data_IF_358981321371
#
_entry.id   IF_358981321371
#
_cell.length_a   1.000
_cell.length_b   1.000
_cell.length_c   1.000
_cell.angle_alpha   90.00
_cell.angle_beta   90.00
_cell.angle_gamma   90.00
#
_symmetry.space_group_name_H-M   'P 1'
#
loop_
_entity.id
_entity.type
_entity.pdbx_description
1 polymer ?
#
# COMPACT_ATOMS: atom_id res chain seq x y z
N UNK A 1 0.70 -14.57 -8.70
CA UNK A 1 1.68 -15.45 -8.94
C UNK A 1 0.85 -15.95 -10.22
N UNK A 2 2.04 -16.15 -11.59
CA UNK A 2 1.50 -17.83 -12.24
C UNK A 2 0.17 -17.05 -13.07
N UNK A 3 -0.39 -15.83 -13.41
CA UNK A 3 -1.29 -15.08 -14.04
C UNK A 3 -1.25 -15.01 -15.36
N UNK A 4 0.40 -15.57 -15.63
CA UNK A 4 0.01 -15.32 -17.41
C UNK A 4 0.68 -13.91 -17.64
N UNK A 5 1.30 -13.15 -16.85
CA UNK A 5 1.49 -11.66 -16.92
C UNK A 5 3.02 -11.41 -18.31
N UNK A 6 3.50 -12.29 -17.61
CA UNK A 6 4.98 -12.62 -18.67
C UNK A 6 4.49 -13.07 -20.18
N UNK A 7 3.65 -13.81 -20.33
CA UNK A 7 3.16 -14.59 -21.23
C UNK A 7 2.24 -13.34 -21.80
N UNK A 8 1.86 -12.75 -21.70
CA UNK A 8 0.62 -11.02 -21.73
C UNK A 8 1.69 -10.64 -22.44
N UNK A 9 2.60 -9.85 -22.12
CA UNK A 9 3.98 -9.01 -22.39
C UNK A 9 4.63 -9.15 -23.44
N UNK A 10 4.89 -11.01 -23.93
CA UNK A 10 5.61 -11.52 -24.53
C UNK A 10 4.67 -11.35 -25.84
N UNK A 11 3.07 -11.59 -25.72
CA UNK A 11 2.38 -11.42 -26.43
C UNK A 11 1.91 -10.09 -27.40
N UNK A 12 1.73 -8.93 -26.60
CA UNK A 12 1.95 -7.97 -26.71
C UNK A 12 3.07 -7.47 -28.11
N UNK A 13 4.19 -7.22 -26.95
CA UNK A 13 5.38 -6.92 -27.56
C UNK A 13 6.29 -7.74 -28.19
N UNK A 14 6.05 -8.92 -28.57
CA UNK A 14 7.34 -9.84 -29.09
C UNK A 14 8.43 -9.84 -27.75
N UNK A 15 7.91 -9.98 -26.96
CA UNK A 15 9.45 -10.05 -26.07
C UNK A 15 9.61 -11.58 -25.45
N UNK A 16 10.89 -12.14 -24.66
CA UNK A 16 11.44 -13.29 -24.35
C UNK A 16 11.41 -12.94 -23.21
N UNK A 17 10.48 -12.71 -22.18
CA UNK A 17 10.84 -12.92 -20.74
C UNK A 17 10.26 -14.40 -20.74
N UNK A 18 10.99 -14.81 -19.68
CA UNK A 18 11.15 -16.15 -18.76
C UNK A 18 9.54 -16.67 -18.50
N UNK A 19 9.05 -17.76 -19.14
CA UNK A 19 7.67 -18.12 -18.88
C UNK A 19 8.22 -19.32 -18.49
N UNK A 20 7.83 -19.61 -17.13
CA UNK A 20 7.81 -21.27 -16.71
C UNK A 20 7.47 -21.28 -15.67
N UNK A 21 6.32 -22.60 -15.65
CA UNK A 21 5.37 -22.96 -14.85
C UNK A 21 6.26 -23.15 -13.46
N UNK A 22 6.17 -22.63 -12.43
CA UNK A 22 7.18 -23.13 -11.09
C UNK A 22 8.48 -21.61 -10.99
N UNK A 23 8.57 -21.21 -11.72
CA UNK A 23 9.71 -20.29 -11.71
C UNK A 23 9.22 -18.91 -11.64
N UNK A 24 8.94 -17.94 -10.31
CA UNK A 24 8.03 -16.76 -10.81
C UNK A 24 9.70 -15.61 -11.07
N UNK A 25 9.00 -14.85 -11.87
CA UNK A 25 9.59 -13.63 -12.22
C UNK A 25 10.22 -12.86 -10.24
N UNK A 26 11.17 -13.50 -9.77
CA UNK A 26 12.05 -12.54 -8.83
C UNK A 26 11.88 -11.04 -8.95
N UNK A 27 11.90 -9.80 -8.21
CA UNK A 27 11.61 -8.37 -8.62
C UNK A 27 11.28 -8.18 -9.68
N UNK A 28 12.26 -7.14 -10.72
CA UNK A 28 11.38 -6.40 -12.12
C UNK A 28 12.64 -6.16 -12.67
N UNK A 29 11.80 -7.07 -13.83
CA UNK A 29 13.00 -6.51 -15.40
C UNK A 29 12.15 -5.99 -16.43
N UNK A 30 13.06 -4.58 -16.90
CA UNK A 30 13.23 -3.85 -17.81
C UNK A 30 13.49 -4.27 -18.96
N UNK A 31 12.77 -4.29 -19.96
CA UNK A 31 13.20 -3.93 -21.77
C UNK A 31 13.20 -3.69 -22.14
N UNK A 32 13.42 -2.42 -23.01
CA UNK A 32 12.98 -1.51 -24.18
C UNK A 32 13.17 -1.92 -25.56
N UNK A 33 11.68 -1.62 -25.91
CA UNK A 33 11.28 -1.99 -27.17
C UNK A 33 11.00 -0.72 -28.22
N UNK A 34 12.02 -0.81 -28.86
CA UNK A 34 12.04 0.65 -29.96
C UNK A 34 10.47 0.63 -31.11
N UNK A 35 10.23 1.95 -31.35
CA UNK A 35 9.40 2.47 -31.92
C UNK A 35 9.76 2.96 -33.11
N UNK A 36 8.77 2.50 -34.44
CA UNK A 36 9.12 2.98 -35.36
C UNK A 36 9.09 4.61 -35.96
N UNK A 37 10.12 5.10 -36.16
CA UNK A 37 10.74 6.27 -36.11
C UNK A 37 9.59 6.79 -37.06
N UNK A 38 8.38 7.89 -36.19
CA UNK A 38 7.62 9.04 -36.95
C UNK A 38 5.87 8.53 -36.42
N UNK A 39 6.28 7.47 -35.86
CA UNK A 39 4.67 6.83 -35.29
C UNK A 39 4.17 7.46 -34.29
N UNK A 40 5.53 7.85 -33.55
CA UNK A 40 4.95 8.72 -32.07
C UNK A 40 6.32 9.60 -31.95
N UNK A 41 5.80 10.32 -31.09
CA UNK A 41 6.94 10.96 -30.25
C UNK A 41 7.98 10.85 -29.15
N UNK A 42 8.42 9.20 -29.35
CA UNK A 42 8.82 8.33 -28.30
C UNK A 42 9.39 7.52 -28.90
N UNK A 43 11.44 7.43 -28.59
CA UNK A 43 11.72 6.70 -29.50
C UNK A 43 11.79 5.20 -29.09
N UNK A 44 11.83 4.95 -27.67
CA UNK A 44 10.69 3.70 -26.93
C UNK A 44 10.29 3.65 -26.08
N UNK A 45 9.41 2.49 -25.85
CA UNK A 45 8.49 1.50 -24.71
C UNK A 45 9.41 1.14 -23.90
N UNK A 46 9.82 1.54 -22.83
CA UNK A 46 10.07 0.28 -21.35
C UNK A 46 8.85 -0.40 -20.99
N UNK A 47 8.96 -1.80 -21.29
CA UNK A 47 8.10 -2.94 -20.51
C UNK A 47 8.74 -3.36 -19.43
N UNK A 48 7.95 -3.46 -18.37
CA UNK A 48 8.48 -3.63 -16.97
C UNK A 48 7.39 -4.66 -16.93
N UNK A 49 8.39 -6.29 -16.65
CA UNK A 49 7.66 -7.47 -16.10
C UNK A 49 8.06 -7.42 -14.73
N UNK A 50 7.27 -7.49 -13.56
CA UNK A 50 7.28 -7.52 -12.11
C UNK A 50 6.92 -8.89 -11.92
N UNK A 51 7.89 -9.30 -10.60
CA UNK A 51 7.39 -10.39 -9.92
C UNK A 51 6.13 -10.61 -9.23
N UNK A 52 5.45 -11.62 -9.22
CA UNK A 52 3.68 -11.82 -9.10
C UNK A 52 3.57 -11.85 -7.75
N UNK A 53 2.75 -10.85 -7.38
CA UNK A 53 2.31 -10.65 -5.93
C UNK A 53 1.79 -11.78 -5.37
N UNK A 54 1.99 -11.72 -3.92
CA UNK A 54 1.74 -12.67 -2.86
C UNK A 54 2.55 -14.06 -3.30
N UNK A 55 3.80 -14.24 -3.24
CA UNK A 55 4.67 -15.61 -3.92
C UNK A 55 4.62 -16.14 -1.85
N UNK A 56 4.17 -17.53 -2.25
CA UNK A 56 4.22 -18.68 -1.02
C UNK A 56 5.99 -18.60 -0.01
N UNK A 57 6.56 -18.05 -0.99
CA UNK A 57 7.89 -18.19 -0.59
C UNK A 57 8.28 -17.41 0.13
N UNK A 58 7.54 -15.93 0.51
CA UNK A 58 8.45 -15.42 1.62
C UNK A 58 7.68 -15.24 2.84
N UNK A 59 7.09 -16.49 3.34
CA UNK A 59 6.51 -16.10 4.73
C UNK A 59 6.13 -14.52 5.37
N UNK A 60 5.94 -14.39 6.70
CA UNK A 60 5.44 -13.31 7.02
C UNK A 60 5.69 -11.62 6.42
N UNK A 61 7.06 -11.34 5.87
CA UNK A 61 7.43 -10.20 5.19
C UNK A 61 6.92 -9.93 3.93
N UNK A 62 6.20 -10.59 3.51
CA UNK A 62 5.54 -10.89 1.84
C UNK A 62 4.48 -9.65 1.82
N UNK A 63 3.46 -9.55 2.97
CA UNK A 63 2.51 -8.33 2.79
C UNK A 63 3.59 -7.28 2.31
N UNK A 64 4.94 -6.28 3.19
CA UNK A 64 5.17 -5.76 3.06
C UNK A 64 6.21 -5.48 1.69
N UNK A 65 6.62 -6.66 1.38
CA UNK A 65 6.99 -6.77 0.16
C UNK A 65 6.68 -6.60 -1.28
N UNK A 66 5.31 -6.82 -1.38
CA UNK A 66 4.50 -7.17 -2.43
C UNK A 66 3.49 -5.65 -2.03
N UNK A 67 3.71 -4.96 -1.47
CA UNK A 67 3.13 -3.50 -1.01
C UNK A 67 4.06 -2.35 -1.46
N UNK A 68 5.56 -2.66 -1.21
CA UNK A 68 6.35 -1.72 -2.04
C UNK A 68 6.92 -1.64 -3.57
N UNK A 69 6.87 -3.15 -3.87
CA UNK A 69 7.29 -3.37 -5.34
C UNK A 69 5.42 -2.91 -5.77
N UNK A 70 4.16 -3.27 -5.50
CA UNK A 70 3.01 -2.89 -5.85
C UNK A 70 2.99 -1.39 -6.10
N UNK A 71 3.58 -0.89 -4.93
CA UNK A 71 3.46 1.22 -5.21
C UNK A 71 4.65 1.39 -5.64
N UNK A 72 6.32 0.54 -5.84
CA UNK A 72 7.12 1.28 -7.09
C UNK A 72 6.82 1.07 -8.27
N UNK A 73 5.78 0.09 -8.57
CA UNK A 73 5.64 -0.31 -10.38
C UNK A 73 4.75 0.63 -10.42
N UNK A 74 3.33 1.25 -9.95
CA UNK A 74 2.28 2.17 -9.58
C UNK A 74 2.81 3.11 -9.81
N UNK A 75 3.97 3.28 -9.25
CA UNK A 75 4.64 5.01 -9.26
C UNK A 75 5.31 5.33 -10.20
N UNK A 76 6.12 4.57 -10.87
CA UNK A 76 6.92 4.02 -12.12
C UNK A 76 6.37 4.77 -13.10
N UNK A 77 5.17 3.36 -13.41
CA UNK A 77 4.11 3.62 -14.89
C UNK A 77 4.03 4.59 -15.28
N UNK A 78 3.81 4.53 -16.81
CA UNK A 78 3.05 5.70 -17.17
C UNK A 78 1.98 5.24 -17.66
N UNK A 79 2.03 4.02 -17.91
CA UNK A 79 0.41 3.22 -18.02
C UNK A 79 0.65 1.79 -17.03
N UNK A 80 0.03 1.03 -15.81
CA UNK A 80 0.03 -0.08 -15.25
C UNK A 80 -0.95 -1.16 -15.26
N UNK A 81 -0.76 -2.19 -15.89
CA UNK A 81 -1.29 -3.43 -16.30
C UNK A 81 -1.45 -4.19 -15.13
N UNK A 82 -2.74 -3.72 -14.76
CA UNK A 82 -2.97 -5.07 -13.82
C UNK A 82 -3.83 -6.74 -14.15
N UNK A 83 -2.71 -7.30 -14.18
CA UNK A 83 -3.54 -8.52 -14.35
C UNK A 83 -3.85 -9.48 -13.57
N UNK A 84 -5.40 -9.78 -13.46
CA UNK A 84 -6.40 -10.30 -12.81
C UNK A 84 -6.90 -11.68 -13.09
N UNK A 85 -6.63 -12.80 -12.35
CA UNK A 85 -6.98 -13.89 -13.10
C UNK A 85 -8.07 -14.72 -12.12
N UNK A 86 -9.23 -15.13 -12.41
CA UNK A 86 -10.27 -15.55 -11.48
C UNK A 86 -11.39 -14.59 -10.74
N UNK A 87 -11.57 -15.00 -9.13
CA UNK A 87 -12.19 -14.09 -8.55
C UNK A 87 -11.31 -13.41 -7.65
N UNK A 88 -10.34 -13.17 -7.65
CA UNK A 88 -8.93 -12.76 -6.74
C UNK A 88 -9.31 -11.09 -6.87
N UNK A 89 -9.96 -10.71 -6.72
CA UNK A 89 -10.43 -9.24 -6.65
C UNK A 89 -10.47 -8.37 -5.22
N UNK A 90 -10.42 -9.60 -4.31
CA UNK A 90 -10.42 -8.96 -3.12
C UNK A 90 -9.17 -8.79 -2.84
N UNK A 91 -7.91 -9.43 -3.11
CA UNK A 91 -6.64 -9.45 -2.52
C UNK A 91 -5.69 -8.32 -3.28
N UNK A 92 -6.38 -7.44 -4.77
CA UNK A 92 -5.68 -6.94 -5.10
C UNK A 92 -6.30 -5.02 -4.70
N UNK A 93 -7.34 -5.52 -4.34
CA UNK A 93 -8.04 -4.06 -3.38
C UNK A 93 -7.52 -3.73 -1.73
N UNK A 94 -7.17 -4.72 -1.63
CA UNK A 94 -6.43 -4.63 0.00
C UNK A 94 -4.75 -4.26 -0.61
N UNK A 95 -4.15 -4.51 -1.41
CA UNK A 95 -2.85 -3.82 -1.95
C UNK A 95 -2.77 -2.20 -2.57
N UNK A 96 -3.66 -2.01 -3.47
CA UNK A 96 -4.39 -0.90 -3.97
C UNK A 96 -4.72 0.01 -2.62
N UNK A 97 -5.33 -0.15 -1.73
CA UNK A 97 -5.61 0.53 -1.00
C UNK A 97 -4.33 0.92 0.09
N UNK A 98 -3.30 0.34 0.17
CA UNK A 98 -2.22 0.52 0.70
C UNK A 98 -1.69 1.86 -0.20
N UNK A 99 -1.19 0.95 -1.64
CA UNK A 99 -0.93 2.42 -2.69
C UNK A 99 -1.38 3.62 -2.34
N UNK A 100 -2.75 3.51 -2.00
CA UNK A 100 -3.76 4.98 -2.22
C UNK A 100 -3.04 5.53 -1.33
N UNK A 101 -3.01 5.43 0.17
CA UNK A 101 -2.51 5.36 1.56
C UNK A 101 -1.19 6.16 1.17
N UNK A 102 -0.10 5.45 0.71
CA UNK A 102 1.24 5.71 0.10
C UNK A 102 1.44 7.01 -0.72
N UNK A 103 0.39 6.98 -1.69
CA UNK A 103 0.30 8.21 -2.82
C UNK A 103 0.01 9.15 -2.46
N UNK A 104 -1.24 9.17 -1.04
CA UNK A 104 -1.32 10.67 -0.81
C UNK A 104 -0.57 11.50 0.20
N UNK A 105 0.28 10.32 0.62
CA UNK A 105 1.09 11.02 2.05
C UNK A 105 2.46 11.77 0.98
N UNK A 106 2.89 10.62 0.13
CA UNK A 106 4.27 11.15 -0.98
C UNK A 106 3.43 12.57 -1.40
N UNK A 107 2.04 12.63 -2.13
CA UNK A 107 1.60 13.57 -2.68
C UNK A 107 2.29 14.99 -1.78
N UNK A 108 1.67 14.84 -0.55
CA UNK A 108 1.63 16.01 0.84
C UNK A 108 2.68 16.31 0.87
N UNK A 109 3.64 15.18 0.87
CA UNK A 109 5.28 15.56 0.85
C UNK A 109 6.53 16.79 -0.25
N UNK A 110 4.89 16.98 -1.26
CA UNK A 110 5.13 17.15 -2.62
C UNK A 110 6.37 16.78 -3.36
N UNK A 111 6.18 15.41 -3.14
CA UNK A 111 7.26 14.43 -3.83
C UNK A 111 6.84 13.82 -4.70
N UNK A 112 5.69 14.04 -5.31
CA UNK A 112 4.77 13.40 -6.73
C UNK A 112 4.00 14.41 -7.96
N UNK A 113 4.98 15.57 -7.97
CA UNK A 113 4.21 16.55 -8.70
C UNK A 113 4.15 16.06 -10.56
N UNK A 114 2.66 16.11 -10.37
CA UNK A 114 2.32 15.62 -11.90
C UNK A 114 2.60 14.35 -12.37
N UNK A 115 2.71 13.39 -12.07
CA UNK A 115 3.16 11.89 -12.47
C UNK A 115 1.54 11.83 -12.77
N UNK A 116 1.00 11.53 -14.13
CA UNK A 116 -0.06 11.15 -14.33
C UNK A 116 -0.04 9.39 -14.93
N UNK A 117 -0.07 9.06 -13.45
CA UNK A 117 -0.11 7.44 -14.26
C UNK A 117 -1.71 7.10 -14.24
N UNK A 118 -1.92 6.27 -15.01
CA UNK A 118 -2.78 5.49 -15.65
C UNK A 118 -3.12 3.96 -15.33
N UNK A 119 -4.22 3.46 -14.93
CA UNK A 119 -4.54 1.67 -14.49
C UNK A 119 -4.98 1.31 -15.27
N UNK A 120 -4.56 -0.07 -16.22
CA UNK A 120 -5.46 -0.81 -16.85
C UNK A 120 -5.72 -2.21 -16.48
N UNK A 121 -6.57 -2.62 -15.97
CA UNK A 121 -7.06 -3.77 -15.07
C UNK A 121 -7.42 -4.97 -16.08
N UNK A 122 -6.89 -6.38 -15.99
CA UNK A 122 -7.22 -6.88 -17.48
C UNK A 122 -7.46 -8.45 -17.02
N UNK A 123 -8.74 -8.35 -16.61
CA UNK A 123 -9.49 -10.02 -16.16
C UNK A 123 -9.08 -10.89 -17.09
N UNK A 124 -8.27 -12.01 -16.78
CA UNK A 124 -8.26 -13.37 -17.41
C UNK A 124 -9.24 -14.06 -17.29
N UNK A 125 -9.74 -15.23 -17.91
CA UNK A 125 -9.87 -16.49 -17.74
C UNK A 125 -11.73 -16.65 -17.34
N UNK A 126 -12.57 -15.19 -18.38
CA UNK A 126 -13.41 -14.83 -18.52
C UNK A 126 -14.20 -14.73 -19.47
N UNK A 127 -15.25 -16.49 -19.28
CA UNK A 127 -15.99 -16.72 -19.87
C UNK A 127 -16.89 -16.26 -20.84
N UNK A 128 -17.00 -16.00 -22.30
CA UNK A 128 -17.59 -15.34 -23.43
C UNK A 128 -18.81 -15.04 -23.31
N UNK A 129 -19.40 -15.86 -22.67
CA UNK A 129 -21.33 -16.16 -22.96
C UNK A 129 -21.76 -15.08 -22.28
N UNK A 130 -22.50 -14.13 -23.15
CA UNK A 130 -23.94 -13.77 -22.19
C UNK A 130 -23.89 -12.23 -21.28
N UNK A 131 -23.21 -11.43 -21.13
CA UNK A 131 -23.06 -10.35 -20.09
C UNK A 131 -22.19 -9.30 -19.73
N UNK A 132 -22.83 -8.63 -21.14
CA UNK A 132 -22.14 -7.13 -20.99
C UNK A 132 -22.87 -6.09 -20.49
N UNK A 133 -23.98 -6.54 -19.92
CA UNK A 133 -24.44 -5.38 -18.95
C UNK A 133 -23.24 -6.44 -17.04
N UNK A 134 -24.09 -7.54 -17.10
CA UNK A 134 -23.21 -7.54 -15.74
C UNK A 134 -21.60 -7.18 -15.58
N UNK A 135 -20.86 -7.14 -16.83
CA UNK A 135 -19.83 -6.76 -16.93
C UNK A 135 -19.68 -4.61 -16.59
N UNK A 136 -20.69 -4.42 -17.15
CA UNK A 136 -20.76 -2.98 -17.06
C UNK A 136 -21.18 -2.75 -15.31
N UNK A 137 -22.03 -3.95 -14.41
CA UNK A 137 -22.31 -3.34 -13.19
C UNK A 137 -21.34 -3.68 -12.40
N UNK A 138 -20.57 -4.65 -13.05
CA UNK A 138 -19.30 -5.10 -12.04
C UNK A 138 -18.11 -4.07 -12.01
N UNK A 139 -18.00 -3.12 -13.74
CA UNK A 139 -17.25 -2.26 -13.74
C UNK A 139 -17.24 -1.17 -12.86
N UNK A 140 -18.55 -0.68 -12.06
CA UNK A 140 -19.26 0.43 -11.68
C UNK A 140 -18.82 -0.23 -10.72
N UNK A 141 -19.38 -0.97 -9.89
CA UNK A 141 -19.15 -1.43 -8.74
C UNK A 141 -17.20 -1.31 -8.22
N UNK A 142 -16.53 -1.82 -9.08
CA UNK A 142 -15.08 -1.59 -9.30
C UNK A 142 -14.73 -0.19 -8.80
N UNK A 143 -15.21 0.70 -10.05
CA UNK A 143 -15.12 1.83 -9.36
C UNK A 143 -15.17 2.65 -8.26
N UNK A 144 -16.29 2.44 -7.86
CA UNK A 144 -17.24 2.96 -6.38
C UNK A 144 -16.49 2.24 -5.10
N UNK A 145 -15.80 0.89 -5.34
CA UNK A 145 -14.74 0.76 -4.52
C UNK A 145 -13.48 1.05 -4.35
N UNK A 146 -13.05 0.95 -5.33
CA UNK A 146 -12.10 2.22 -5.72
C UNK A 146 -11.67 3.40 -4.80
N UNK A 147 -13.14 4.46 -5.28
CA UNK A 147 -13.34 5.51 -5.02
C UNK A 147 -13.72 5.44 -3.60
N UNK A 148 -14.12 4.58 -3.03
CA UNK A 148 -14.86 4.48 -1.56
C UNK A 148 -13.16 4.32 -0.69
N UNK A 149 -12.36 3.01 -1.40
CA UNK A 149 -10.99 2.86 -0.65
C UNK A 149 -10.19 4.32 -0.65
N UNK A 150 -10.51 4.93 -1.63
CA UNK A 150 -9.97 6.18 -2.09
C UNK A 150 -10.38 7.57 -0.50
N UNK A 151 -11.41 7.74 -0.53
CA UNK A 151 -12.04 8.63 0.41
C UNK A 151 -11.62 8.04 2.09
N UNK A 152 -11.87 6.79 1.83
CA UNK A 152 -11.23 6.48 3.92
C UNK A 152 -10.02 6.71 3.92
N UNK A 153 -9.06 6.01 2.85
CA UNK A 153 -7.26 6.97 2.57
C UNK A 153 -7.76 8.37 3.33
N UNK A 154 -7.66 8.89 2.31
CA UNK A 154 -7.57 10.39 2.26
C UNK A 154 -8.67 11.54 3.90
N UNK A 155 -9.56 10.64 4.25
CA UNK A 155 -9.91 10.95 5.63
C UNK A 155 -9.02 10.47 6.80
N UNK A 156 -8.58 9.49 6.56
CA UNK A 156 -7.71 8.68 7.64
C UNK A 156 -6.18 9.57 7.36
N UNK A 157 -5.61 10.35 6.53
CA UNK A 157 -4.64 11.32 6.28
C UNK A 157 -5.45 13.23 6.45
N UNK A 158 -6.41 12.82 6.71
CA UNK A 158 -7.09 14.33 6.78
C UNK A 158 -6.98 15.47 5.62
N UNK A 159 -7.11 14.69 4.18
CA UNK A 159 -6.48 15.20 2.74
C UNK A 159 -7.95 15.64 2.32
N UNK A 160 -8.75 16.86 2.13
CA UNK A 160 -9.99 16.91 1.64
C UNK A 160 -9.95 16.69 0.10
N UNK A 161 -8.87 17.30 -0.20
CA UNK A 161 -8.63 17.29 -2.06
C UNK A 161 -9.00 15.85 -2.58
N UNK A 162 -8.83 15.26 -1.92
CA UNK A 162 -9.04 13.41 -2.87
C UNK A 162 -10.43 13.21 -2.94
N UNK A 163 -11.03 12.90 -3.88
CA UNK A 163 -12.73 11.90 -3.63
C UNK A 163 -12.69 10.92 -4.15
N UNK A 164 -11.58 10.68 -5.51
CA UNK A 164 -11.87 9.71 -6.30
C UNK A 164 -10.62 9.33 -6.47
N UNK A 165 -10.45 7.70 -6.51
CA UNK A 165 -9.34 7.02 -7.15
C UNK A 165 -8.43 7.78 -8.41
N UNK A 166 -9.42 8.11 -9.48
CA UNK A 166 -8.94 9.30 -10.67
C UNK A 166 -8.09 10.61 -10.14
N UNK A 167 -8.28 11.04 -8.63
CA UNK A 167 -7.30 12.32 -8.62
C UNK A 167 -5.79 11.76 -8.06
N UNK A 168 -5.92 10.47 -7.95
CA UNK A 168 -4.16 9.86 -7.60
C UNK A 168 -3.59 9.18 -8.88
N UNK A 169 -4.55 7.91 -9.24
CA UNK A 169 -4.22 7.51 -10.10
C UNK A 169 -5.49 7.57 -11.63
N UNK A 170 -5.21 7.66 -12.71
CA UNK A 170 -6.23 7.74 -13.80
C UNK A 170 -6.80 6.59 -13.87
N UNK A 171 -7.91 6.58 -14.20
CA UNK A 171 -8.73 5.12 -14.44
C UNK A 171 -9.75 5.80 -14.87
N UNK A 172 -10.59 4.81 -15.97
CA UNK A 172 -11.61 4.90 -16.74
C UNK A 172 -12.43 3.68 -16.57
N UNK A 173 -13.34 3.28 -16.03
CA UNK A 173 -14.08 2.15 -15.73
C UNK A 173 -14.80 1.70 -16.84
N UNK A 174 -14.91 1.92 -18.18
CA UNK A 174 -15.50 2.27 -19.26
C UNK A 174 -14.53 1.79 -20.57
N UNK A 175 -13.29 2.15 -20.37
CA UNK A 175 -11.99 1.88 -21.12
C UNK A 175 -11.04 1.35 -20.42
N UNK A 176 -10.90 1.33 -19.29
CA UNK A 176 -9.45 0.97 -18.74
C UNK A 176 -10.07 -0.44 -18.22
N UNK A 177 -10.90 -1.45 -18.27
CA UNK A 177 -11.50 -2.34 -17.73
C UNK A 177 -11.17 -3.60 -19.02
N UNK A 178 -10.32 -4.52 -19.40
CA UNK A 178 -10.24 -5.75 -20.28
C UNK A 178 -10.46 -6.84 -19.80
N UNK A 179 -11.20 -7.51 -20.75
CA UNK A 179 -11.63 -8.96 -20.08
C UNK A 179 -11.58 -10.29 -21.37
N UNK A 180 -10.40 -10.76 -21.42
CA UNK A 180 -9.81 -11.64 -21.29
C UNK A 180 -10.01 -13.73 -21.35
N UNK A 181 -10.24 -14.17 -23.42
CA UNK A 181 -10.60 -15.93 -22.25
C UNK A 181 -9.48 -16.40 -22.18
N UNK A 182 -9.37 -17.37 -21.79
CA UNK A 182 -8.24 -18.48 -21.65
C UNK A 182 -7.52 -18.24 -23.22
N UNK A 183 -5.88 -18.38 -23.22
CA UNK A 183 -4.50 -18.43 -24.48
C UNK A 183 -5.30 -19.64 -25.69
N UNK A 184 -5.37 -20.82 -24.67
CA UNK A 184 -5.52 -21.90 -25.29
C UNK A 184 -7.28 -22.52 -25.50
N UNK A 185 -7.27 -23.06 -26.87
CA UNK A 185 -8.77 -23.19 -27.15
C UNK A 185 -8.52 -24.82 -26.83
N UNK A 186 -8.64 -25.09 -25.58
CA UNK A 186 -8.57 -26.24 -25.10
C UNK A 186 -7.84 -26.73 -23.64
N UNK A 187 -7.57 -28.40 -23.87
CA UNK A 187 -5.90 -28.77 -22.81
C UNK A 187 -4.77 -28.63 -23.79
N UNK A 188 -3.86 -28.22 -23.39
CA UNK A 188 -2.53 -28.17 -23.40
C UNK A 188 -2.02 -29.46 -23.54
N UNK A 189 -1.08 -30.05 -24.51
CA UNK A 189 -0.11 -29.45 -25.16
C UNK A 189 -0.50 -28.88 -26.43
N UNK A 190 -1.53 -29.84 -27.43
CA UNK A 190 -2.35 -30.00 -28.43
C UNK A 190 -3.24 -28.80 -28.79
N UNK A 191 -3.72 -28.00 -28.22
CA UNK A 191 -4.59 -26.92 -27.86
C UNK A 191 -4.18 -26.01 -29.07
N UNK A 192 -5.28 -25.58 -29.74
CA UNK A 192 -4.26 -24.48 -30.61
C UNK A 192 -4.53 -23.24 -29.71
N UNK A 193 -3.68 -22.10 -29.73
CA UNK A 193 -4.11 -20.69 -29.29
C UNK A 193 -5.59 -20.28 -30.08
N UNK A 194 -6.25 -19.87 -28.75
CA UNK A 194 -7.50 -19.07 -28.55
C UNK A 194 -7.30 -17.65 -29.63
N UNK A 195 -8.01 -17.58 -30.49
CA UNK A 195 -8.04 -16.53 -31.44
C UNK A 195 -8.67 -15.13 -30.90
N UNK A 196 -9.83 -15.00 -30.18
CA UNK A 196 -10.65 -14.33 -29.41
C UNK A 196 -9.00 -13.91 -28.38
N UNK A 197 -8.45 -14.73 -27.72
CA UNK A 197 -7.31 -14.03 -26.88
C UNK A 197 -6.59 -13.25 -27.83
N UNK A 198 -5.65 -13.37 -29.17
CA UNK A 198 -4.77 -12.23 -29.90
C UNK A 198 -5.70 -11.48 -30.25
N UNK A 199 -7.02 -11.03 -30.10
CA UNK A 199 -7.79 -9.91 -30.66
C UNK A 199 -7.77 -9.26 -29.43
N UNK A 200 -8.16 -9.61 -28.23
CA UNK A 200 -7.98 -8.81 -27.72
C UNK A 200 -6.48 -8.27 -26.46
N UNK A 201 -5.52 -8.77 -27.18
CA UNK A 201 -4.19 -8.91 -26.86
C UNK A 201 -3.78 -7.44 -27.91
N UNK A 202 -4.36 -7.37 -29.13
CA UNK A 202 -4.27 -6.41 -29.98
C UNK A 202 -4.86 -5.20 -29.52
N UNK A 203 -6.08 -5.24 -29.20
CA UNK A 203 -7.27 -3.88 -28.58
C UNK A 203 -6.22 -3.62 -26.98
N UNK A 204 -5.97 -4.32 -26.44
CA UNK A 204 -4.89 -3.80 -25.36
C UNK A 204 -3.88 -3.00 -25.60
N UNK A 205 -3.33 -3.81 -26.70
CA UNK A 205 -2.11 -2.61 -27.18
C UNK A 205 -1.93 -1.89 -27.39
N UNK A 206 -3.23 -1.52 -28.71
CA UNK A 206 -3.48 0.05 -29.41
C UNK A 206 -3.95 1.05 -28.07
N UNK A 207 -4.50 0.61 -27.50
CA UNK A 207 -5.38 1.23 -26.04
C UNK A 207 -3.84 1.78 -25.17
N UNK A 208 -3.09 0.55 -24.83
CA UNK A 208 -1.71 1.59 -23.98
C UNK A 208 -1.24 2.07 -24.90
N UNK A 209 -0.62 1.83 -25.97
CA UNK A 209 -0.42 3.12 -27.15
C UNK A 209 -0.78 4.42 -26.99
N UNK A 210 -1.63 3.98 -27.37
CA UNK A 210 -2.98 5.37 -27.33
C UNK A 210 -2.92 6.50 -26.07
N UNK A 211 -3.00 5.73 -24.88
CA UNK A 211 -2.66 6.38 -23.68
C UNK A 211 -1.34 6.71 -23.23
N UNK A 212 -0.01 6.78 -23.64
CA UNK A 212 1.07 7.10 -24.11
C UNK A 212 0.83 7.98 -25.21
N UNK A 213 0.21 8.32 -26.33
CA UNK A 213 0.66 9.31 -27.40
C UNK A 213 -0.15 10.79 -26.80
N UNK A 214 -0.60 10.36 -25.60
CA UNK A 214 -1.83 11.82 -25.63
C UNK A 214 -0.44 12.91 -25.57
N UNK A 215 -0.89 13.62 -25.78
CA UNK A 215 -0.93 15.12 -26.39
C UNK A 215 0.08 16.18 -25.20
N UNK A 216 -0.29 15.86 -23.91
CA UNK A 216 0.46 16.61 -23.19
C UNK A 216 1.65 16.12 -22.10
N UNK A 217 2.02 14.93 -22.30
CA UNK A 217 2.47 13.47 -21.67
C UNK A 217 4.34 14.21 -21.98
N UNK A 218 4.95 14.80 -20.61
CA UNK A 218 6.76 14.92 -20.88
C UNK A 218 7.29 13.54 -21.17
N UNK A 219 8.16 13.30 -21.76
CA UNK A 219 8.58 12.19 -21.82
C UNK A 219 9.96 12.12 -20.94
N UNK A 220 10.31 11.41 -20.31
CA UNK A 220 11.96 10.82 -19.32
C UNK A 220 12.71 10.52 -20.52
N UNK A 221 13.96 11.00 -20.21
CA UNK A 221 15.32 10.61 -20.31
C UNK A 221 15.43 9.29 -19.59
N UNK A 222 16.27 8.30 -20.16
CA UNK A 222 16.67 7.37 -19.67
C UNK A 222 17.47 7.92 -18.20
N UNK A 223 18.20 8.41 -18.43
CA UNK A 223 19.00 9.36 -17.20
C UNK A 223 17.73 9.79 -15.94
N UNK A 224 17.10 10.54 -16.54
CA UNK A 224 15.63 10.95 -15.70
C UNK A 224 14.47 9.63 -14.88
N UNK A 225 14.73 8.73 -15.83
CA UNK A 225 13.49 7.25 -14.98
C UNK A 225 14.62 6.81 -14.21
N UNK A 226 16.18 6.47 -14.21
CA UNK A 226 16.58 6.17 -13.21
C UNK A 226 16.87 7.08 -11.75
N UNK A 227 16.86 8.61 -12.17
CA UNK A 227 16.74 9.36 -10.94
C UNK A 227 15.28 9.49 -10.20
N UNK A 228 14.14 9.07 -11.10
CA UNK A 228 12.53 8.58 -10.76
C UNK A 228 12.88 7.57 -9.90
N UNK A 229 13.37 6.24 -10.28
CA UNK A 229 13.11 4.88 -9.51
C UNK A 229 14.00 5.42 -8.14
N UNK A 230 15.54 6.44 -8.04
CA UNK A 230 15.81 6.45 -7.00
C UNK A 230 15.26 7.62 -6.09
N UNK A 231 14.52 8.40 -6.37
CA UNK A 231 13.75 9.26 -5.92
C UNK A 231 12.09 8.11 -4.97
N UNK A 232 11.39 7.77 -5.54
CA UNK A 232 10.87 7.25 -5.42
C UNK A 232 10.76 5.85 -4.82
N UNK A 233 11.84 5.27 -5.09
CA UNK A 233 12.51 4.19 -3.61
C UNK A 233 13.24 4.88 -2.68
N UNK A 234 13.24 6.01 -2.25
CA UNK A 234 13.80 6.75 -0.73
C UNK A 234 12.73 7.15 -0.62
N UNK A 235 11.32 7.45 -1.36
CA UNK A 235 9.99 8.03 -0.63
C UNK A 235 9.38 6.74 -0.14
N UNK A 236 9.58 5.33 -0.95
CA UNK A 236 8.81 3.94 -0.36
C UNK A 236 9.51 3.72 0.95
N UNK A 237 10.50 4.10 0.83
CA UNK A 237 11.77 3.13 2.75
C UNK A 237 11.16 4.49 3.53
N UNK A 238 11.20 5.53 3.25
CA UNK A 238 11.01 6.42 4.63
C UNK A 238 9.46 6.63 4.69
N UNK A 239 8.55 5.43 4.25
CA UNK A 239 7.15 5.44 4.68
C UNK A 239 6.82 3.96 5.43
N UNK A 240 7.95 3.23 5.65
CA UNK A 240 7.85 2.00 6.44
C UNK A 240 6.55 1.30 7.27
N UNK A 241 6.10 2.64 7.79
CA UNK A 241 5.06 1.73 8.56
C UNK A 241 3.76 1.64 7.63
N UNK A 242 3.42 2.43 6.46
CA UNK A 242 1.79 1.97 5.62
C UNK A 242 1.97 0.87 5.71
N UNK A 243 3.79 0.23 4.79
CA UNK A 243 3.47 -0.97 4.30
C UNK A 243 3.74 -2.26 4.49
N UNK A 244 3.99 -2.25 6.45
CA UNK A 244 3.82 -2.69 7.58
C UNK A 244 2.10 -4.03 7.45
N UNK A 245 1.25 -2.95 6.90
CA UNK A 245 -0.02 -3.92 7.39
C UNK A 245 -0.59 -4.58 5.79
N UNK A 246 -1.21 -4.98 6.45
CA UNK A 246 -2.33 -6.28 4.95
C UNK A 246 -3.02 -5.28 4.80
N UNK A 247 -3.72 -4.60 5.50
CA UNK A 247 -4.73 -4.01 4.87
C UNK A 247 -5.13 -2.30 5.71
N UNK A 248 -5.97 -1.12 4.69
CA UNK A 248 -6.38 -0.65 5.86
C UNK A 248 -6.80 -0.54 7.44
N UNK A 249 -7.62 -1.52 7.38
CA UNK A 249 -8.50 -1.82 8.60
C UNK A 249 -7.65 -2.45 10.18
N UNK A 250 -6.35 -2.92 9.44
CA UNK A 250 -5.69 -2.98 10.10
C UNK A 250 -4.84 -1.91 10.57
N UNK A 251 -4.27 -1.04 9.80
CA UNK A 251 -3.82 0.44 9.75
C UNK A 251 -4.62 1.12 10.81
N UNK A 252 -6.07 1.36 10.57
CA UNK A 252 -6.79 2.13 11.34
C UNK A 252 -7.01 1.21 12.67
N UNK A 253 -6.78 0.13 12.90
CA UNK A 253 -7.27 0.09 14.23
C UNK A 253 -5.69 -0.19 15.35
N UNK A 254 -4.59 0.04 14.30
CA UNK A 254 -3.18 0.23 15.10
C UNK A 254 -3.39 1.35 15.09
N UNK A 255 -3.86 2.53 14.12
CA UNK A 255 -3.88 4.29 14.90
C UNK A 255 -4.54 4.90 15.84
N UNK A 256 -5.56 3.77 15.75
CA UNK A 256 -6.92 3.97 17.02
C UNK A 256 -6.12 3.88 18.46
N UNK A 257 -5.39 2.68 18.55
CA UNK A 257 -4.81 1.91 19.41
C UNK A 257 -3.32 2.74 19.89
N UNK A 258 -2.86 3.23 18.91
CA UNK A 258 -1.78 3.99 19.49
C UNK A 258 -1.79 5.44 19.92
N UNK A 259 -3.01 5.79 19.18
CA UNK A 259 -3.93 7.41 20.20
C UNK A 259 -4.02 6.97 21.47
N UNK A 260 -4.69 5.93 21.76
CA UNK A 260 -5.27 5.71 23.11
C UNK A 260 -3.97 5.53 24.48
N UNK A 261 -2.65 4.64 23.41
CA UNK A 261 -1.53 4.84 24.26
C UNK A 261 -0.99 5.77 24.14
N UNK A 262 -0.97 6.75 23.45
CA UNK A 262 -0.14 8.24 23.57
C UNK A 262 -0.82 9.02 24.45
N UNK A 263 -2.20 8.78 24.44
CA UNK A 263 -3.20 9.40 25.29
C UNK A 263 -2.99 9.08 26.99
N UNK A 264 -2.94 7.65 27.16
CA UNK A 264 -2.26 7.19 28.68
C UNK A 264 -0.55 7.24 29.04
N UNK A 265 -0.03 7.74 28.13
CA UNK A 265 1.62 8.31 28.16
C UNK A 265 1.14 9.88 28.40
N UNK A 266 0.86 10.59 27.63
CA UNK A 266 0.57 11.34 27.93
C UNK A 266 0.12 12.52 29.00
N UNK A 267 -0.71 11.53 29.83
CA UNK A 267 -1.88 11.89 31.08
C UNK A 267 -0.70 11.41 32.24
N UNK A 268 0.17 9.89 32.06
CA UNK A 268 1.28 9.90 33.49
C UNK A 268 1.74 11.24 33.21
N UNK A 269 2.71 11.42 31.98
CA UNK A 269 3.81 12.79 32.08
C UNK A 269 3.14 13.62 32.57
N UNK A 270 1.71 14.47 32.48
CA UNK A 270 1.10 15.63 33.05
C UNK A 270 0.99 15.38 34.80
N UNK A 271 0.84 13.95 35.26
CA UNK A 271 0.74 13.49 36.65
C UNK A 271 2.06 13.57 37.37
N UNK A 272 2.88 12.70 36.60
CA UNK A 272 4.50 12.56 36.75
C UNK A 272 5.14 14.37 37.26
N UNK A 273 4.99 15.11 36.07
CA UNK A 273 5.34 17.02 36.17
C UNK A 273 5.08 17.67 37.04
N UNK A 274 3.17 17.08 37.51
CA UNK A 274 2.59 17.78 38.57
C UNK A 274 3.34 17.51 39.95
N UNK A 275 3.55 16.51 39.82
CA UNK A 275 3.91 15.96 41.48
C UNK A 275 5.47 16.60 41.22
N UNK A 276 6.09 16.51 40.59
CA UNK A 276 7.78 16.94 40.26
C UNK A 276 7.55 18.58 40.46
N UNK A 277 7.02 19.03 40.36
CA UNK A 277 6.48 20.71 40.47
C UNK A 277 6.19 21.11 41.51
N UNK A 278 4.83 20.74 41.83
CA UNK A 278 3.93 21.26 43.12
C UNK A 278 4.39 20.47 44.50
N UNK A 279 5.00 19.34 44.23
CA UNK A 279 5.36 18.42 45.22
C UNK A 279 6.90 18.65 45.69
N UNK A 280 7.40 17.86 44.71
CA UNK A 280 8.95 16.92 44.98
C UNK A 280 9.81 18.34 45.11
N UNK A 281 9.43 19.27 44.02
CA UNK A 281 10.61 20.63 44.40
C UNK A 281 10.01 21.53 45.12
N UNK A 282 8.87 21.51 45.64
CA UNK A 282 8.96 22.50 46.79
C UNK A 282 9.09 22.19 48.41
N UNK A 283 8.82 20.62 48.32
CA UNK A 283 9.38 19.86 49.25
C UNK A 283 10.82 19.53 49.74
N UNK A 284 11.92 19.85 48.48
CA UNK A 284 13.49 20.08 48.37
C UNK A 284 13.89 21.17 48.78
N UNK A 285 12.94 22.38 48.30
CA UNK A 285 13.19 23.87 48.27
C UNK A 285 13.40 24.16 49.58
N UNK A 286 12.59 23.60 50.76
CA UNK A 286 11.98 23.88 52.40
C UNK A 286 13.59 22.72 52.80
N UNK A 287 14.10 22.28 51.91
CA UNK A 287 15.20 21.60 53.53
C UNK A 287 16.05 22.55 53.77
N UNK A 288 16.76 22.79 55.13
CA UNK A 288 17.82 23.77 55.46
C UNK A 288 19.43 23.01 55.51
N UNK A 289 19.18 21.91 55.67
CA UNK A 289 20.29 21.00 56.40
C UNK A 289 20.43 19.79 55.50
N UNK A 290 21.86 19.64 55.22
CA UNK A 290 21.98 17.94 54.30
C UNK A 290 21.08 16.84 54.91
N UNK A 291 21.10 16.99 55.75
CA UNK A 291 20.22 15.56 57.35
C UNK A 291 19.33 15.36 56.35
N UNK A 292 18.12 17.06 56.25
CA UNK A 292 16.88 16.97 56.04
C UNK A 292 16.50 16.79 54.66
N UNK A 293 17.76 16.94 53.66
CA UNK A 293 17.62 16.92 52.30
C UNK A 293 17.49 15.11 51.29
N UNK A 294 18.82 14.70 52.64
CA UNK A 294 18.31 13.55 52.63
C UNK A 294 17.61 12.56 52.58
N UNK A 295 16.90 12.96 53.77
CA UNK A 295 15.45 12.20 54.83
C UNK A 295 14.24 12.32 53.17
N UNK A 296 13.88 13.61 52.82
CA UNK A 296 12.82 14.30 51.64
C UNK A 296 13.85 13.16 50.50
N UNK A 297 14.78 13.42 49.91
CA UNK A 297 14.90 12.68 48.71
C UNK A 297 14.78 11.22 48.47
N UNK A 298 14.98 10.03 49.98
CA UNK A 298 14.43 8.79 50.45
C UNK A 298 12.57 8.80 50.28
N UNK A 299 12.39 10.23 50.78
CA UNK A 299 10.36 9.76 51.13
C UNK A 299 9.77 9.72 49.24
N UNK A 300 10.18 10.85 49.04
CA UNK A 300 9.75 11.51 47.60
C UNK A 300 10.24 10.10 46.59
N UNK A 301 11.36 9.43 46.44
CA UNK A 301 11.75 8.20 45.52
C UNK A 301 10.60 7.14 45.83
N UNK A 302 10.14 6.82 47.13
CA UNK A 302 8.90 5.64 47.41
C UNK A 302 7.85 6.72 46.74
N UNK A 303 7.54 7.71 47.53
CA UNK A 303 6.08 7.96 46.53
C UNK A 303 6.21 8.29 45.07
N UNK A 304 7.43 8.48 44.22
CA UNK A 304 7.24 8.45 42.70
C UNK A 304 7.09 7.36 42.30
N UNK A 305 7.83 5.78 42.73
CA UNK A 305 7.42 4.48 42.45
C UNK A 305 6.21 4.03 42.86
N UNK A 306 4.95 4.54 44.19
CA UNK A 306 4.14 4.33 44.19
C UNK A 306 3.21 5.06 42.74
N UNK A 307 3.99 6.10 42.53
CA UNK A 307 2.96 7.01 41.21
C UNK A 307 3.04 6.64 40.35
N UNK A 308 4.40 5.68 39.91
CA UNK A 308 4.55 4.90 38.73
C UNK A 308 3.71 3.73 38.87
N UNK A 309 3.41 2.92 39.69
CA UNK A 309 2.88 1.72 39.91
C UNK A 309 1.14 2.53 40.17
N UNK A 310 0.84 3.39 40.19
CA UNK A 310 -0.67 3.86 40.12
C UNK A 310 -0.78 4.19 38.00
N UNK A 311 0.18 4.34 37.71
CA UNK A 311 -0.06 5.26 36.71
C UNK A 311 -0.16 3.68 35.56
N UNK A 312 0.96 3.17 36.01
CA UNK A 312 1.34 1.92 35.18
C UNK A 312 -0.69 0.78 35.36
N UNK A 313 -1.20 0.59 36.21
CA UNK A 313 -2.19 0.21 36.43
C UNK A 313 -3.13 0.67 35.79
N UNK A 314 -3.59 2.09 36.79
CA UNK A 314 -5.06 2.62 35.23
C UNK A 314 -4.49 2.92 34.39
N UNK A 315 -3.45 2.68 33.93
CA UNK A 315 -2.61 2.77 31.82
C UNK A 315 -3.53 1.79 31.58
N UNK A 316 -2.97 0.72 32.33
CA UNK A 316 -3.39 -0.97 31.52
C UNK A 316 -4.91 -0.98 31.54
N UNK A 317 -5.27 -0.74 32.65
CA UNK A 317 -6.94 -1.27 33.15
C UNK A 317 -8.04 -0.29 31.65
N UNK A 318 -7.37 1.22 31.53
CA UNK A 318 -7.88 1.64 30.26
C UNK A 318 -7.57 1.29 29.25
N UNK A 319 -6.88 0.45 28.85
CA UNK A 319 -5.78 -0.08 27.45
C UNK A 319 -6.75 -1.30 28.00
N UNK A 320 -7.33 -2.08 28.47
CA UNK A 320 -8.08 -2.87 28.49
C UNK A 320 -9.74 -2.88 28.18
N UNK A 321 -10.22 -1.57 29.10
CA UNK A 321 -11.54 -1.44 28.57
C UNK A 321 -11.51 -0.98 27.19
N UNK A 322 -10.73 -0.16 26.74
CA UNK A 322 -10.21 0.30 24.82
C UNK A 322 -10.62 -1.31 24.08
N UNK A 323 -10.04 -2.24 24.86
CA UNK A 323 -10.10 -2.98 23.92
C UNK A 323 -10.92 -3.79 23.78
N UNK A 324 -11.65 -4.13 24.92
CA UNK A 324 -12.78 -4.53 25.16
C UNK A 324 -14.63 -4.30 24.46
N UNK A 325 -14.10 -2.47 24.15
CA UNK A 325 -15.08 -1.69 23.73
C UNK A 325 -14.62 -1.82 22.01
N UNK A 326 -13.53 -2.17 21.61
CA UNK A 326 -13.31 -2.54 20.26
C UNK A 326 -12.87 -3.38 19.83
N UNK A 327 -13.96 -4.56 19.83
CA UNK A 327 -13.38 -6.13 19.82
C UNK A 327 -13.11 -6.18 18.61
N UNK A 328 -13.09 -5.69 17.16
CA UNK A 328 -12.39 -5.41 15.87
C UNK A 328 -10.73 -5.46 15.76
N UNK A 329 -10.43 -4.51 16.82
CA UNK A 329 -9.15 -4.21 16.93
C UNK A 329 -8.53 -5.56 17.76
N UNK A 330 -9.18 -5.81 18.75
CA UNK A 330 -9.24 -6.60 19.73
C UNK A 330 -8.88 -7.93 18.77
N UNK A 331 -9.55 -7.95 18.28
CA UNK A 331 -9.18 -9.97 17.43
C UNK A 331 -8.33 -9.83 16.31
N UNK A 332 -7.71 -8.80 16.03
CA UNK A 332 -6.38 -8.14 15.09
C UNK A 332 -5.19 -8.51 15.09
N UNK A 333 -5.14 -7.82 16.99
CA UNK A 333 -3.73 -8.06 17.52
C UNK A 333 -3.59 -9.40 18.45
N UNK A 334 -4.56 -10.49 18.40
CA UNK A 334 -4.91 -11.55 19.06
C UNK A 334 -4.12 -12.55 18.29
N UNK A 335 -3.85 -12.14 16.88
CA UNK A 335 -3.48 -13.02 15.61
C UNK A 335 -1.81 -12.81 15.48
N UNK A 336 -1.47 -11.86 15.51
CA UNK A 336 -0.47 -11.06 15.16
C UNK A 336 0.48 -11.07 16.08
N UNK A 337 1.34 -11.88 16.01
CA UNK A 337 2.70 -12.19 16.72
C UNK A 337 3.35 -10.39 17.26
N UNK A 338 2.92 -9.75 16.59
CA UNK A 338 3.24 -8.57 17.24
C UNK A 338 2.33 -8.19 18.11
N UNK A 339 2.55 -8.85 19.70
CA UNK A 339 2.20 -8.11 20.48
C UNK A 339 2.94 -7.22 20.63
N UNK A 340 2.38 -5.54 21.08
CA UNK A 340 3.19 -4.60 20.97
C UNK A 340 3.51 -4.71 22.50
N UNK A 341 4.76 -5.05 22.45
CA UNK A 341 5.62 -4.83 23.29
C UNK A 341 5.50 -3.84 24.78
N UNK A 342 3.87 -4.08 25.36
CA UNK A 342 3.79 -2.57 26.25
C UNK A 342 5.13 -2.69 27.23
N UNK A 343 6.44 -2.23 26.98
CA UNK A 343 7.08 -1.79 27.35
C UNK A 343 6.25 -0.25 28.11
N UNK A 344 5.63 0.28 28.84
CA UNK A 344 5.19 0.50 29.99
C UNK A 344 6.45 1.03 30.64
N UNK A 345 7.62 0.32 30.66
CA UNK A 345 8.26 0.01 31.87
C UNK A 345 9.71 0.92 31.68
N UNK A 346 10.11 1.89 30.05
CA UNK A 346 11.17 2.67 29.98
C UNK A 346 10.59 3.84 29.79
#
# INVERSE_FOLDING_TARGET
>A
QSSGKSTLLNTMFGLKFAVSAGRCTRGAFLQLVPVEPGSSKFDFVAVIDTEGLRAPELGLDKYRHDNELATLVLGLGDVTVINLKGENSAEIKDILQIVVHAFIRMKMANRMQDLRRRCIFVHQNVPAVGAKEKMMDQNCKMQEDLDKITREAAEGEKVASVRCFSDIISFDSDKDIFYMSDLWLGDPPMAPVNPGYSHKVTEIKTHILHCLDEKYKTFLGFDDFALRIKDLWTAIMSEDFVFSFRNSIEMKAYNLMESEFFDVKRRCDVQLNEWLTKTASIQLQKCTTSKSVHQTKERLKIELHRLQDNCETNGMDRLMKFFDENPTVSRRFSGSQTRPILCLST
#
